data_IF_934895787866
#
_entry.id   IF_934895787866
#
_cell.length_a   1.000
_cell.length_b   1.000
_cell.length_c   1.000
_cell.angle_alpha   90.00
_cell.angle_beta   90.00
_cell.angle_gamma   90.00
#
_symmetry.space_group_name_H-M   'P 1'
#
loop_
_entity.id
_entity.type
_entity.pdbx_description
1 polymer ?
#
# COMPACT_ATOMS: atom_id res chain seq x y z
N UNK A 1 51.15 51.59 3.84
CA UNK A 1 49.88 50.62 3.78
C UNK A 1 49.33 50.14 2.07
N UNK A 2 48.78 49.44 2.13
CA UNK A 2 47.74 48.92 0.46
C UNK A 2 48.75 47.61 -0.52
N UNK A 3 49.40 46.96 -0.02
CA UNK A 3 49.43 45.93 -0.78
C UNK A 3 48.67 44.62 0.15
N UNK A 4 48.59 44.25 1.25
CA UNK A 4 47.72 43.60 2.10
C UNK A 4 46.53 43.85 1.97
N UNK A 5 45.83 44.92 1.56
CA UNK A 5 44.12 44.90 1.30
C UNK A 5 43.84 44.92 0.29
N UNK A 6 44.70 44.99 -0.87
CA UNK A 6 44.14 44.54 -2.44
C UNK A 6 44.20 42.65 -2.35
N UNK A 7 45.43 42.60 -1.81
CA UNK A 7 45.75 40.62 -1.83
C UNK A 7 44.55 40.31 -0.95
N UNK A 8 43.99 40.70 0.13
CA UNK A 8 43.00 40.12 0.96
C UNK A 8 41.53 40.40 0.17
N UNK A 9 41.54 41.29 -0.52
CA UNK A 9 40.19 41.49 -1.39
C UNK A 9 40.04 40.94 -2.84
N UNK A 10 40.93 40.74 -3.51
CA UNK A 10 41.45 40.03 -4.49
C UNK A 10 40.63 38.24 -3.47
N UNK A 11 41.50 37.78 -2.97
CA UNK A 11 41.33 36.45 -2.13
C UNK A 11 40.09 36.29 -1.89
N UNK A 12 39.45 37.06 -1.31
CA UNK A 12 38.01 37.11 -0.59
C UNK A 12 37.02 36.43 -2.00
N UNK A 13 37.03 37.54 -3.07
CA UNK A 13 36.26 37.65 -4.07
C UNK A 13 36.62 36.17 -4.96
N UNK A 14 37.42 35.85 -4.97
CA UNK A 14 37.72 33.89 -5.45
C UNK A 14 37.28 33.20 -4.22
N UNK A 15 37.41 32.94 -3.13
CA UNK A 15 36.76 32.19 -2.28
C UNK A 15 35.42 32.69 -2.01
N UNK A 16 34.52 33.57 -2.62
CA UNK A 16 33.23 33.54 -2.97
C UNK A 16 32.82 32.94 -4.48
N UNK A 17 33.56 33.01 -5.24
CA UNK A 17 33.52 32.30 -6.02
C UNK A 17 34.11 30.70 -6.78
N UNK A 18 34.74 30.37 -5.76
CA UNK A 18 34.77 29.00 -5.57
C UNK A 18 33.72 28.65 -4.18
N UNK A 19 32.85 29.03 -3.51
CA UNK A 19 32.06 28.70 -2.41
C UNK A 19 30.67 28.72 -3.27
N UNK A 20 30.58 29.72 -4.08
CA UNK A 20 29.01 29.73 -5.14
C UNK A 20 29.54 28.46 -6.11
N UNK A 21 30.42 28.63 -6.52
CA UNK A 21 30.56 27.49 -7.76
C UNK A 21 30.62 26.03 -6.87
N UNK A 22 30.34 25.66 -5.87
CA UNK A 22 30.35 24.39 -4.94
C UNK A 22 29.12 24.12 -4.32
N UNK A 23 29.00 25.49 -3.84
CA UNK A 23 27.40 25.65 -3.73
C UNK A 23 26.13 25.12 -4.68
N UNK A 24 26.46 25.18 -6.09
CA UNK A 24 25.77 25.24 -7.21
C UNK A 24 26.05 23.46 -7.69
N UNK A 25 27.06 22.95 -7.17
CA UNK A 25 27.15 21.70 -7.24
C UNK A 25 26.69 21.04 -6.30
N UNK A 26 26.45 21.23 -5.13
CA UNK A 26 26.14 20.66 -3.87
C UNK A 26 24.56 20.47 -3.82
N UNK A 27 23.86 21.67 -4.20
CA UNK A 27 22.56 21.70 -4.83
C UNK A 27 22.14 20.87 -5.73
N UNK A 28 22.94 20.39 -6.42
CA UNK A 28 22.90 19.65 -8.15
C UNK A 28 23.05 18.13 -7.38
N UNK A 29 23.67 18.14 -6.80
CA UNK A 29 23.96 16.83 -5.68
C UNK A 29 22.80 16.36 -4.85
N UNK A 30 22.52 17.49 -4.16
CA UNK A 30 21.64 17.17 -3.21
C UNK A 30 19.89 17.05 -3.82
N UNK A 31 19.34 17.47 -4.88
CA UNK A 31 18.24 17.49 -5.71
C UNK A 31 18.35 16.11 -6.59
N UNK A 32 19.55 15.93 -6.63
CA UNK A 32 19.90 14.33 -7.24
C UNK A 32 19.45 13.04 -6.73
N UNK A 33 20.13 13.33 -4.95
CA UNK A 33 20.08 12.32 -3.97
C UNK A 33 18.58 12.39 -3.25
N UNK A 34 17.95 13.77 -3.48
CA UNK A 34 16.65 13.29 -3.32
C UNK A 34 15.86 12.96 -3.37
N UNK A 35 15.62 12.95 -5.43
CA UNK A 35 15.02 12.21 -6.16
C UNK A 35 15.51 10.37 -6.11
N UNK A 36 16.56 10.12 -5.93
CA UNK A 36 16.86 8.74 -5.71
C UNK A 36 16.60 8.64 -4.42
N UNK A 37 16.24 9.13 -3.31
CA UNK A 37 15.73 8.55 -2.20
C UNK A 37 14.06 8.50 -2.40
N UNK A 38 13.63 9.39 -3.25
CA UNK A 38 12.09 9.46 -3.57
C UNK A 38 12.14 8.16 -3.81
N UNK A 39 12.23 7.96 -5.38
CA UNK A 39 12.33 6.63 -5.77
C UNK A 39 12.48 5.00 -5.38
N UNK A 40 13.58 5.54 -4.42
CA UNK A 40 13.48 4.38 -3.75
C UNK A 40 12.60 4.16 -2.21
N UNK A 41 12.12 5.12 -2.20
CA UNK A 41 11.00 5.26 -1.20
C UNK A 41 10.00 4.74 -1.53
N UNK A 42 8.99 5.42 -3.11
CA UNK A 42 8.32 4.98 -3.60
C UNK A 42 8.55 3.36 -4.37
N UNK A 43 9.55 2.41 -4.48
CA UNK A 43 9.80 2.03 -5.02
C UNK A 43 9.33 0.72 -3.77
N UNK A 44 9.88 0.96 -2.69
CA UNK A 44 9.64 -0.16 -1.48
C UNK A 44 7.67 0.40 -1.54
N UNK A 45 7.62 1.57 -0.88
CA UNK A 45 6.13 1.39 -0.89
C UNK A 45 5.22 0.43 -2.07
N UNK A 46 5.22 0.48 -3.11
CA UNK A 46 4.89 0.09 -4.23
C UNK A 46 5.20 -1.83 -3.70
N UNK A 47 5.74 -2.01 -3.41
CA UNK A 47 6.67 -3.70 -3.12
C UNK A 47 5.82 -4.24 -1.83
N UNK A 48 5.58 -3.61 -1.39
CA UNK A 48 5.19 -3.48 0.00
C UNK A 48 3.42 -3.66 -0.13
N UNK A 49 2.71 -2.79 -0.94
CA UNK A 49 1.49 -2.74 -1.26
C UNK A 49 1.36 -4.29 -2.18
N UNK A 50 2.15 -4.46 -3.30
CA UNK A 50 1.78 -5.31 -4.11
C UNK A 50 2.05 -7.05 -3.56
N UNK A 51 2.39 -7.01 -2.31
CA UNK A 51 2.48 -7.96 -1.38
C UNK A 51 0.99 -8.23 -0.85
N UNK A 52 0.17 -7.96 -1.29
CA UNK A 52 -1.50 -7.48 -0.93
C UNK A 52 -2.34 -8.11 -2.02
N UNK A 53 -1.64 -8.31 -3.17
CA UNK A 53 -2.35 -8.71 -4.44
C UNK A 53 -2.98 -10.33 -4.25
N UNK A 54 -1.87 -10.57 -4.30
CA UNK A 54 -1.86 -12.50 -4.58
C UNK A 54 -2.60 -12.85 -3.06
N UNK A 55 -2.73 -11.91 -1.64
CA UNK A 55 -3.48 -12.57 -1.07
C UNK A 55 -5.43 -11.82 -0.48
N UNK A 56 -5.19 -11.10 -1.58
CA UNK A 56 -6.53 -10.18 -1.74
C UNK A 56 -7.16 -11.35 -3.19
N UNK A 57 -6.48 -11.89 -4.01
CA UNK A 57 -6.74 -13.50 -4.66
C UNK A 57 -7.37 -14.12 -4.25
N UNK A 58 -6.83 -14.96 -3.11
CA UNK A 58 -6.96 -15.92 -2.58
C UNK A 58 -8.42 -15.53 -1.46
N UNK A 59 -8.18 -14.54 -1.28
CA UNK A 59 -9.29 -14.51 0.37
C UNK A 59 -10.57 -14.19 -0.47
N UNK A 60 -10.72 -13.35 -2.04
CA UNK A 60 -11.88 -13.23 -2.61
C UNK A 60 -12.39 -14.73 -3.06
N UNK A 61 -11.61 -15.66 -3.49
CA UNK A 61 -11.52 -17.10 -4.60
C UNK A 61 -12.26 -18.03 -3.24
N UNK A 62 -11.52 -17.69 -1.85
CA UNK A 62 -12.07 -18.68 -0.62
C UNK A 62 -13.65 -18.23 -0.61
N UNK A 63 -14.14 -16.50 -0.19
CA UNK A 63 -15.37 -16.38 -0.57
C UNK A 63 -16.11 -16.18 -1.99
N UNK A 64 -15.91 -16.42 -2.87
CA UNK A 64 -16.45 -16.65 -3.84
C UNK A 64 -17.38 -17.90 -4.12
N UNK A 65 -16.75 -19.22 -3.19
CA UNK A 65 -17.89 -20.62 -3.05
C UNK A 65 -18.87 -20.08 -2.72
N UNK A 66 -18.89 -19.44 -1.80
CA UNK A 66 -20.48 -18.79 -0.87
C UNK A 66 -21.05 -17.94 -2.14
N UNK A 67 -20.58 -17.70 -2.79
CA UNK A 67 -21.32 -16.68 -3.76
C UNK A 67 -22.17 -17.30 -5.16
N UNK A 68 -22.00 -18.28 -5.71
CA UNK A 68 -22.09 -18.76 -6.44
C UNK A 68 -23.51 -20.00 -5.87
N UNK A 69 -24.25 -19.95 -6.45
CA UNK A 69 -25.87 -20.88 -6.31
C UNK A 69 -24.94 -22.20 -7.21
N UNK A 70 -23.92 -23.39 -6.41
CA UNK A 70 -24.32 -24.62 -7.17
C UNK A 70 -25.09 -25.81 -5.71
N UNK A 71 -25.37 -26.71 -6.53
CA UNK A 71 -25.97 -27.59 -6.14
C UNK A 71 -24.99 -28.32 -4.81
N UNK A 72 -25.83 -28.70 -4.19
CA UNK A 72 -25.67 -29.82 -2.70
C UNK A 72 -24.32 -30.56 -1.88
N UNK A 73 -22.99 -30.47 -3.58
CA UNK A 73 -22.26 -30.88 -3.05
C UNK A 73 -21.31 -29.54 -1.85
N UNK A 74 -21.30 -30.34 -0.80
CA UNK A 74 -20.51 -29.47 0.27
C UNK A 74 -18.94 -30.50 0.71
N UNK A 75 -19.03 -31.06 -0.62
CA UNK A 75 -17.37 -31.35 -0.75
C UNK A 75 -16.55 -29.73 -1.25
N UNK A 76 -15.52 -29.74 0.03
CA UNK A 76 -14.67 -28.40 -0.30
C UNK A 76 -14.63 -27.61 0.22
N UNK A 77 -16.22 -27.22 1.06
CA UNK A 77 -16.35 -25.75 2.12
C UNK A 77 -15.85 -26.54 3.47
N UNK A 78 -15.21 -25.69 3.68
CA UNK A 78 -14.41 -25.05 5.32
C UNK A 78 -14.60 -23.94 5.56
N UNK A 79 -15.57 -23.51 6.75
CA UNK A 79 -15.81 -22.22 6.89
C UNK A 79 -14.55 -21.39 7.46
N UNK A 80 -13.90 -22.11 8.56
CA UNK A 80 -12.64 -21.90 9.44
C UNK A 80 -11.84 -21.68 8.26
N UNK A 81 -11.39 -22.63 7.85
CA UNK A 81 -10.31 -22.32 6.30
C UNK A 81 -10.02 -21.43 5.66
N UNK A 82 -11.26 -21.40 4.96
CA UNK A 82 -11.47 -20.19 4.22
C UNK A 82 -11.77 -18.99 4.99
N UNK A 83 -12.19 -18.69 5.72
CA UNK A 83 -12.01 -17.35 6.91
C UNK A 83 -11.21 -16.99 7.17
N UNK A 84 -9.80 -18.21 7.52
CA UNK A 84 -8.18 -17.47 7.81
C UNK A 84 -7.12 -17.56 7.18
N UNK A 85 -7.65 -17.32 5.79
CA UNK A 85 -7.31 -16.49 4.83
C UNK A 85 -7.82 -15.11 4.33
N UNK A 86 -9.29 -15.08 4.53
CA UNK A 86 -9.95 -13.45 4.62
C UNK A 86 -9.11 -13.11 5.97
N UNK A 87 -8.83 -13.26 7.13
CA UNK A 87 -8.22 -13.12 8.40
C UNK A 87 -6.83 -12.48 8.11
N UNK A 88 -5.76 -13.21 6.99
CA UNK A 88 -4.76 -13.24 6.54
C UNK A 88 -4.71 -11.73 6.26
N UNK A 89 -5.70 -11.87 5.24
CA UNK A 89 -5.81 -10.45 4.44
C UNK A 89 -5.73 -9.25 5.07
N UNK A 90 -6.96 -9.30 5.87
CA UNK A 90 -7.54 -7.94 6.71
C UNK A 90 -6.63 -7.69 7.24
N UNK A 91 -5.71 -8.67 8.62
CA UNK A 91 -4.47 -8.27 9.09
C UNK A 91 -3.77 -7.68 8.22
N UNK A 92 -3.02 -7.68 7.40
CA UNK A 92 -1.99 -7.47 6.23
C UNK A 92 -2.37 -6.07 5.77
N UNK A 93 -3.74 -5.97 5.24
CA UNK A 93 -4.16 -5.03 4.72
C UNK A 93 -4.02 -3.61 5.71
N UNK A 94 -4.47 -4.04 7.51
CA UNK A 94 -4.37 -3.73 8.60
C UNK A 94 -3.13 -2.77 8.94
N UNK A 95 -1.80 -3.85 8.87
CA UNK A 95 -0.64 -3.76 8.77
C UNK A 95 -0.22 -2.28 8.00
N UNK A 96 -0.76 -2.24 6.79
CA UNK A 96 -0.01 -1.38 5.74
C UNK A 96 -1.41 -0.44 6.05
N UNK A 97 -2.09 -0.07 6.76
CA UNK A 97 -3.17 1.33 6.96
C UNK A 97 -2.79 2.09 6.68
N UNK A 98 -1.32 2.93 6.58
CA UNK A 98 -0.99 4.05 6.62
C UNK A 98 -0.90 4.14 4.98
N UNK A 99 -1.08 3.25 3.96
CA UNK A 99 -0.81 3.36 2.52
C UNK A 99 -2.16 3.62 2.15
N UNK A 100 -3.17 3.50 2.86
CA UNK A 100 -4.55 3.66 2.46
C UNK A 100 -5.25 5.16 2.95
N UNK A 101 -5.76 5.44 2.14
CA UNK A 101 -6.09 6.70 2.44
C UNK A 101 -7.85 6.80 3.26
N UNK A 102 -7.83 7.75 4.13
CA UNK A 102 -8.60 7.59 5.23
C UNK A 102 -8.76 6.63 6.33
N UNK A 103 -9.92 6.15 6.78
CA UNK A 103 -9.89 5.16 7.55
C UNK A 103 -10.27 3.81 6.54
N UNK A 104 -9.97 3.78 5.32
CA UNK A 104 -10.61 2.40 4.70
C UNK A 104 -9.86 1.40 5.31
N UNK A 105 -8.59 1.21 5.74
CA UNK A 105 -8.35 -0.02 5.71
C UNK A 105 -8.73 -0.08 7.29
N UNK A 106 -9.13 0.21 8.35
CA UNK A 106 -10.03 -0.27 9.46
C UNK A 106 -10.86 0.15 9.24
N UNK A 107 -11.60 0.47 8.25
CA UNK A 107 -13.00 0.29 7.77
C UNK A 107 -13.05 -1.59 7.62
N UNK A 108 -12.18 -1.61 6.68
CA UNK A 108 -12.48 -3.08 5.81
C UNK A 108 -12.62 -4.16 7.00
N UNK A 109 -11.09 -3.88 8.11
CA UNK A 109 -10.76 -5.16 8.99
C UNK A 109 -12.23 -4.99 9.71
N UNK A 110 -12.91 -3.68 10.64
CA UNK A 110 -13.55 -4.16 11.61
C UNK A 110 -14.96 -4.46 10.82
N UNK A 111 -15.80 -4.09 9.68
CA UNK A 111 -16.22 -4.90 8.89
C UNK A 111 -16.30 -6.15 8.84
N UNK A 112 -15.33 -6.81 8.20
CA UNK A 112 -14.93 -7.90 7.52
C UNK A 112 -14.48 -8.76 8.99
N UNK A 113 -13.74 -8.08 9.54
CA UNK A 113 -13.83 -9.11 11.31
C UNK A 113 -15.12 -9.64 11.78
N UNK A 114 -15.88 -8.95 11.57
CA UNK A 114 -17.42 -9.16 12.32
C UNK A 114 -18.41 -9.41 11.46
N UNK A 115 -18.05 -10.16 10.16
CA UNK A 115 -18.87 -10.77 9.56
C UNK A 115 -18.09 -12.21 9.53
N UNK A 116 -16.97 -12.58 9.59
CA UNK A 116 -15.99 -13.21 9.46
C UNK A 116 -16.41 -14.19 11.20
N UNK A 117 -16.27 -13.56 12.25
CA UNK A 117 -16.86 -14.02 13.58
C UNK A 117 -18.23 -15.19 13.19
N UNK A 118 -19.13 -14.02 12.65
CA UNK A 118 -20.59 -14.32 12.34
C UNK A 118 -20.74 -15.64 11.44
N UNK A 119 -19.82 -15.93 10.46
CA UNK A 119 -19.90 -16.53 9.34
C UNK A 119 -18.89 -18.14 9.55
N UNK A 120 -18.09 -18.13 10.59
CA UNK A 120 -17.64 -19.56 11.05
C UNK A 120 -18.72 -20.31 12.49
N UNK A 121 -18.84 -19.24 12.93
CA UNK A 121 -20.10 -19.25 13.90
C UNK A 121 -21.94 -20.04 13.18
N UNK A 122 -21.94 -20.17 12.13
CA UNK A 122 -23.32 -19.71 11.70
C UNK A 122 -23.53 -21.77 11.28
N UNK A 123 -24.68 -21.75 12.24
CA UNK A 123 -25.06 -23.45 12.03
C UNK A 123 -25.95 -23.35 10.66
N UNK A 124 -26.17 -22.12 9.96
CA UNK A 124 -27.81 -22.71 8.98
C UNK A 124 -26.41 -22.25 7.32
N UNK A 125 -26.88 -23.07 6.68
CA UNK A 125 -25.83 -23.35 5.62
C UNK A 125 -26.58 -22.00 4.43
N UNK A 126 -28.12 -21.54 4.92
CA UNK A 126 -28.55 -20.11 4.08
C UNK A 126 -27.82 -19.04 4.31
N UNK A 127 -27.53 -19.55 5.85
CA UNK A 127 -27.07 -17.88 6.67
C UNK A 127 -25.80 -17.74 6.23
N UNK A 128 -24.69 -18.95 6.31
CA UNK A 128 -23.37 -18.94 5.88
C UNK A 128 -22.88 -18.65 4.55
N UNK A 129 -23.83 -18.91 3.90
CA UNK A 129 -23.86 -18.39 2.38
C UNK A 129 -24.14 -17.08 2.17
N UNK A 130 -24.49 -16.87 2.75
CA UNK A 130 -24.91 -15.11 2.80
C UNK A 130 -24.04 -14.01 3.48
N UNK A 131 -23.54 -14.47 4.66
CA UNK A 131 -22.77 -14.08 4.96
C UNK A 131 -21.01 -13.94 4.22
N UNK A 132 -20.67 -15.29 3.98
CA UNK A 132 -19.67 -15.49 3.01
C UNK A 132 -19.74 -14.53 1.96
N UNK A 133 -21.20 -14.66 0.70
CA UNK A 133 -21.14 -13.46 0.13
C UNK A 133 -21.14 -12.13 0.58
N UNK A 134 -21.77 -11.52 1.39
CA UNK A 134 -20.88 -9.96 1.50
C UNK A 134 -19.60 -9.79 2.44
N UNK A 135 -19.20 -11.11 2.76
CA UNK A 135 -17.50 -10.61 2.61
C UNK A 135 -16.96 -11.04 1.15
N UNK A 136 -17.48 -11.38 0.43
CA UNK A 136 -16.95 -11.83 -1.00
C UNK A 136 -17.29 -10.19 -1.48
N UNK A 137 -18.32 -9.61 -1.24
CA UNK A 137 -18.65 -8.14 -1.98
C UNK A 137 -17.55 -6.89 -1.28
N UNK A 138 -17.40 -7.05 0.25
CA UNK A 138 -16.69 -6.13 0.59
C UNK A 138 -15.10 -6.19 0.29
N UNK A 139 -14.34 -7.38 -0.06
CA UNK A 139 -13.24 -7.58 -0.16
C UNK A 139 -13.16 -6.95 -2.28
N UNK A 140 -14.24 -7.73 -2.78
CA UNK A 140 -14.17 -7.10 -4.18
C UNK A 140 -14.71 -5.34 -4.18
N UNK A 141 -14.87 -4.84 -3.06
CA UNK A 141 -15.30 -3.46 -3.06
C UNK A 141 -13.83 -3.03 -3.31
N UNK A 142 -13.17 -3.40 -1.62
CA UNK A 142 -11.81 -3.07 -1.67
C UNK A 142 -10.98 -3.16 -2.56
N UNK A 143 -11.24 -4.24 -3.00
CA UNK A 143 -9.61 -4.68 -4.27
C UNK A 143 -9.78 -3.47 -5.37
N UNK A 144 -11.14 -2.94 -5.66
CA UNK A 144 -11.12 -1.89 -6.60
C UNK A 144 -10.59 -0.38 -6.26
N UNK A 145 -10.53 -0.48 -4.60
CA UNK A 145 -9.83 0.64 -4.02
C UNK A 145 -8.49 0.71 -4.03
N UNK A 146 -7.91 -0.35 -3.56
CA UNK A 146 -6.63 -1.20 -3.92
C UNK A 146 -5.61 -1.00 -4.77
N UNK A 147 -6.78 -1.17 -6.28
CA UNK A 147 -6.45 -0.79 -7.77
C UNK A 147 -6.00 0.20 -8.16
N UNK A 148 -7.04 1.07 -7.43
CA UNK A 148 -6.73 2.70 -7.75
C UNK A 148 -5.96 3.59 -6.84
N UNK A 149 -5.34 3.08 -5.48
CA UNK A 149 -4.38 3.44 -5.34
C UNK A 149 -2.54 3.01 -5.74
N UNK A 150 -3.07 1.68 -6.22
CA UNK A 150 -1.88 1.14 -7.42
C UNK A 150 -1.89 1.48 -8.21
N UNK A 151 -2.24 1.72 -8.87
CA UNK A 151 -2.11 3.12 -10.07
C UNK A 151 -1.92 4.40 -9.88
N UNK A 152 -2.25 5.22 -8.73
CA UNK A 152 -1.42 6.18 -7.71
C UNK A 152 -0.26 6.08 -7.63
N UNK A 153 0.50 5.26 -7.33
CA UNK A 153 1.56 4.97 -6.85
C UNK A 153 2.74 4.52 -7.63
N UNK A 154 1.83 3.63 -8.95
CA UNK A 154 2.58 3.58 -10.59
C UNK A 154 2.53 4.69 -10.96
N UNK A 155 1.59 5.36 -11.14
CA UNK A 155 1.84 7.14 -12.26
C UNK A 155 2.45 8.06 -11.71
N UNK A 156 2.85 8.45 -10.59
CA UNK A 156 4.07 8.87 -9.75
C UNK A 156 5.64 8.17 -10.14
N UNK A 157 5.50 6.97 -10.55
CA UNK A 157 6.69 6.51 -10.80
C UNK A 157 6.97 6.87 -12.39
N UNK A 158 6.08 6.95 -13.83
CA UNK A 158 6.52 7.50 -14.87
C UNK A 158 6.33 9.13 -14.87
N UNK A 159 6.58 9.98 -14.16
CA UNK A 159 5.97 11.33 -14.18
C UNK A 159 7.35 11.97 -13.72
N UNK A 160 8.14 11.18 -13.30
CA UNK A 160 9.65 11.50 -12.84
C UNK A 160 10.80 11.61 -14.00
#
# INVERSE_FOLDING_TARGET
MDLISVLGSVASLWGAWFAWMQAKESKLAASVAERIKNQLTHHRDIENISKLEPLSKVAISKMRKYSVSRGEDSAGFSPHFDADHVQEYINEVYAFADYFPDSKAHDLYSRVNSLIQTFVNSQSDVDRKKLGNDIHNELVVFSLVFNQIKKKYQSHTDEL
#
